data_IF_528080149706
#
_entry.id   IF_528080149706
#
_cell.length_a   1.000
_cell.length_b   1.000
_cell.length_c   1.000
_cell.angle_alpha   90.00
_cell.angle_beta   90.00
_cell.angle_gamma   90.00
#
_symmetry.space_group_name_H-M   'P 1'
#
loop_
_entity.id
_entity.type
_entity.pdbx_description
1 polymer ?
#
# COMPACT_ATOMS: atom_id res chain seq x y z
N UNK A 1 -60.89 -6.67 -26.55
CA UNK A 1 -59.81 -7.95 -26.68
C UNK A 1 -58.85 -7.02 -27.11
N UNK A 2 -58.02 -6.28 -26.52
CA UNK A 2 -57.28 -6.87 -25.30
C UNK A 2 -56.46 -6.07 -24.32
N UNK A 3 -57.28 -6.31 -23.25
CA UNK A 3 -57.31 -5.90 -21.58
C UNK A 3 -56.42 -6.68 -21.20
N UNK A 4 -55.37 -5.56 -20.71
CA UNK A 4 -54.67 -5.21 -19.37
C UNK A 4 -53.95 -6.62 -18.73
N UNK A 5 -52.68 -6.43 -19.34
CA UNK A 5 -52.20 -7.37 -18.54
C UNK A 5 -51.72 -7.25 -16.94
N UNK A 6 -52.15 -6.36 -16.66
CA UNK A 6 -51.87 -5.81 -14.41
C UNK A 6 -52.85 -7.12 -13.95
N UNK A 7 -51.52 -8.26 -13.96
CA UNK A 7 -52.11 -8.63 -12.58
C UNK A 7 -51.43 -10.36 -12.89
N UNK A 8 -50.17 -10.23 -12.88
CA UNK A 8 -49.50 -11.14 -12.52
C UNK A 8 -47.99 -10.91 -11.44
N UNK A 9 -48.01 -9.69 -10.90
CA UNK A 9 -47.06 -9.39 -9.87
C UNK A 9 -47.89 -10.41 -8.63
N UNK A 10 -47.79 -11.65 -8.63
CA UNK A 10 -47.79 -12.38 -6.95
C UNK A 10 -47.07 -11.80 -6.11
N UNK A 11 -47.39 -11.04 -5.61
CA UNK A 11 -46.92 -10.86 -3.98
C UNK A 11 -46.46 -12.10 -3.54
N UNK A 12 -45.29 -12.39 -3.67
CA UNK A 12 -44.83 -13.51 -2.89
C UNK A 12 -44.41 -12.39 -1.23
N UNK A 13 -45.63 -12.87 -0.76
CA UNK A 13 -45.68 -12.19 1.09
C UNK A 13 -44.57 -13.20 1.00
N UNK A 14 -42.65 -12.92 1.27
CA UNK A 14 -42.04 -13.13 2.63
C UNK A 14 -42.66 -13.42 3.65
N UNK A 15 -43.26 -14.60 3.70
CA UNK A 15 -43.39 -14.74 5.26
C UNK A 15 -42.39 -15.24 6.00
N UNK A 16 -41.96 -14.25 7.53
CA UNK A 16 -40.67 -15.00 7.88
C UNK A 16 -40.78 -16.02 8.87
N UNK A 17 -40.86 -17.55 7.87
CA UNK A 17 -40.90 -18.48 8.81
C UNK A 17 -39.28 -18.75 8.93
N UNK A 18 -39.37 -17.63 10.25
CA UNK A 18 -37.82 -18.20 11.22
C UNK A 18 -38.49 -18.76 11.87
N UNK A 19 -38.91 -20.30 12.07
CA UNK A 19 -39.24 -21.08 12.66
C UNK A 19 -38.50 -22.06 11.91
N UNK A 20 -36.74 -22.03 12.56
CA UNK A 20 -36.10 -23.48 12.06
C UNK A 20 -34.89 -23.51 12.01
N UNK A 21 -34.24 -21.99 12.13
CA UNK A 21 -32.85 -21.87 12.43
C UNK A 21 -32.34 -22.33 13.97
N UNK A 22 -31.46 -23.24 14.09
CA UNK A 22 -30.95 -23.99 15.04
C UNK A 22 -30.24 -22.11 15.96
N UNK A 23 -30.22 -22.16 17.25
CA UNK A 23 -30.10 -20.54 17.93
C UNK A 23 -28.74 -21.57 17.78
N UNK A 24 -27.83 -20.86 17.07
CA UNK A 24 -26.13 -21.06 16.88
C UNK A 24 -25.56 -20.16 17.93
N UNK A 25 -25.04 -20.71 18.70
CA UNK A 25 -24.46 -19.44 20.00
C UNK A 25 -23.43 -18.58 19.16
N UNK A 26 -23.23 -17.46 19.62
CA UNK A 26 -22.23 -16.56 18.85
C UNK A 26 -20.61 -16.91 18.63
N UNK A 27 -20.59 -17.44 19.65
CA UNK A 27 -19.26 -18.48 20.18
C UNK A 27 -18.92 -19.01 18.65
N UNK A 28 -20.02 -20.36 18.06
CA UNK A 28 -20.11 -21.08 16.92
C UNK A 28 -19.91 -20.32 15.81
N UNK A 29 -20.65 -18.48 15.72
CA UNK A 29 -20.66 -17.66 14.62
C UNK A 29 -19.37 -17.22 14.33
N UNK A 30 -18.59 -17.03 15.61
CA UNK A 30 -17.83 -16.13 15.21
C UNK A 30 -16.04 -17.32 14.98
N UNK A 31 -16.41 -18.21 15.47
CA UNK A 31 -15.69 -19.89 15.39
C UNK A 31 -15.59 -19.92 13.59
N UNK A 32 -16.45 -20.33 13.32
CA UNK A 32 -17.18 -20.34 11.50
C UNK A 32 -16.02 -19.39 10.88
N UNK A 33 -16.67 -18.02 11.55
CA UNK A 33 -15.92 -16.65 10.88
C UNK A 33 -14.40 -16.65 10.83
N UNK A 34 -13.63 -17.40 11.83
CA UNK A 34 -12.27 -17.38 12.10
C UNK A 34 -11.74 -18.08 10.79
N UNK A 35 -12.21 -19.38 10.42
CA UNK A 35 -11.77 -19.48 8.97
C UNK A 35 -12.41 -19.11 7.36
N UNK A 36 -13.36 -17.72 7.57
CA UNK A 36 -13.15 -17.61 6.27
C UNK A 36 -12.69 -16.45 5.98
N UNK A 37 -11.17 -16.20 6.43
CA UNK A 37 -10.52 -14.95 6.06
C UNK A 37 -10.92 -14.07 5.65
N UNK A 38 -11.08 -13.14 4.02
CA UNK A 38 -11.33 -12.09 3.45
C UNK A 38 -13.26 -12.06 3.69
N UNK A 39 -13.72 -13.32 3.70
CA UNK A 39 -14.84 -13.89 2.76
C UNK A 39 -15.73 -13.44 4.71
N UNK A 40 -15.37 -13.19 5.75
CA UNK A 40 -15.67 -12.48 6.97
C UNK A 40 -16.69 -11.19 6.93
N UNK A 41 -16.63 -10.38 5.70
CA UNK A 41 -16.87 -9.25 5.79
C UNK A 41 -18.09 -9.11 5.33
N UNK A 42 -18.49 -10.27 4.21
CA UNK A 42 -19.82 -10.40 3.42
C UNK A 42 -20.30 -11.35 4.63
N UNK A 43 -20.46 -12.73 5.42
CA UNK A 43 -20.72 -12.90 6.15
C UNK A 43 -21.65 -12.12 7.45
N UNK A 44 -20.76 -11.49 7.72
CA UNK A 44 -20.87 -9.99 8.79
C UNK A 44 -22.54 -9.92 8.38
N UNK A 45 -22.80 -9.06 6.87
CA UNK A 45 -23.75 -8.50 6.30
C UNK A 45 -25.27 -9.17 6.50
N UNK A 46 -24.90 -10.70 6.99
CA UNK A 46 -26.28 -11.36 6.78
C UNK A 46 -27.44 -11.07 7.78
N UNK A 47 -26.89 -10.41 9.00
CA UNK A 47 -27.56 -9.67 9.76
C UNK A 47 -27.14 -9.49 11.05
N UNK A 48 -27.77 -8.75 11.97
CA UNK A 48 -27.34 -8.19 13.24
C UNK A 48 -26.60 -9.30 14.33
N UNK A 49 -27.13 -9.89 14.08
CA UNK A 49 -25.96 -10.89 15.22
C UNK A 49 -24.79 -11.30 14.67
N UNK A 50 -24.98 -11.54 13.28
CA UNK A 50 -23.68 -12.44 12.71
C UNK A 50 -22.41 -10.89 12.43
N UNK A 51 -23.03 -9.56 12.86
CA UNK A 51 -22.44 -8.45 12.58
C UNK A 51 -21.57 -8.76 13.71
N UNK A 52 -22.21 -8.65 15.14
CA UNK A 52 -21.94 -8.35 16.13
C UNK A 52 -20.90 -10.22 16.34
N UNK A 53 -21.45 -11.08 16.54
CA UNK A 53 -21.05 -12.27 17.05
C UNK A 53 -19.36 -12.37 16.27
N UNK A 54 -19.14 -11.85 14.70
CA UNK A 54 -17.84 -12.08 13.93
C UNK A 54 -17.02 -10.65 14.17
N UNK A 55 -17.31 -10.18 15.37
CA UNK A 55 -16.32 -8.47 15.45
C UNK A 55 -15.12 -9.20 15.53
N UNK A 56 -14.21 -9.87 16.55
CA UNK A 56 -13.13 -10.47 16.51
C UNK A 56 -12.94 -10.95 15.25
N UNK A 57 -13.08 -11.55 14.61
CA UNK A 57 -12.71 -12.52 13.71
C UNK A 57 -12.33 -11.33 12.37
N UNK A 58 -13.48 -10.47 12.18
CA UNK A 58 -13.11 -9.58 11.43
C UNK A 58 -12.37 -8.60 11.57
N UNK A 59 -12.14 -7.77 12.91
CA UNK A 59 -10.24 -6.96 13.04
C UNK A 59 -9.28 -8.17 13.04
N UNK A 60 -9.47 -9.20 13.17
CA UNK A 60 -8.41 -9.72 13.20
C UNK A 60 -7.68 -10.16 11.75
N UNK A 61 -8.82 -10.51 11.07
CA UNK A 61 -8.45 -10.26 9.82
C UNK A 61 -8.27 -8.67 9.06
N UNK A 62 -8.55 -8.14 9.56
CA UNK A 62 -8.39 -6.51 8.97
C UNK A 62 -6.79 -6.16 10.17
N UNK A 63 -6.40 -6.77 10.57
CA UNK A 63 -4.93 -6.58 11.17
C UNK A 63 -4.39 -6.96 10.12
N UNK A 64 -4.43 -8.23 9.69
CA UNK A 64 -3.72 -9.51 8.93
C UNK A 64 -2.72 -8.66 7.91
N UNK A 65 -1.26 -8.57 7.76
CA UNK A 65 -0.67 -8.09 6.62
C UNK A 65 -0.78 -7.26 5.89
N UNK A 66 -0.53 -6.47 6.89
CA UNK A 66 -0.78 -5.07 6.63
C UNK A 66 0.63 -4.16 6.69
N UNK A 67 0.65 -3.06 5.33
CA UNK A 67 1.89 -2.58 4.52
C UNK A 67 1.33 -1.60 4.91
N UNK A 68 2.49 -0.31 5.56
CA UNK A 68 2.62 0.65 5.84
C UNK A 68 3.54 1.19 4.55
N UNK A 69 2.96 2.07 3.18
CA UNK A 69 3.78 1.98 2.30
C UNK A 69 4.13 4.06 2.38
N UNK A 70 5.41 4.16 1.85
CA UNK A 70 5.64 6.13 2.30
C UNK A 70 5.22 6.69 1.26
N UNK A 71 3.96 6.82 1.31
CA UNK A 71 2.96 7.79 0.98
C UNK A 71 1.96 8.35 2.06
N UNK A 72 1.65 10.03 1.55
CA UNK A 72 0.89 10.82 2.41
C UNK A 72 -0.78 9.98 2.42
N UNK A 73 -0.98 9.40 1.26
CA UNK A 73 -2.49 8.96 1.28
C UNK A 73 -2.76 7.57 1.97
N UNK A 74 -1.48 6.71 1.79
CA UNK A 74 -1.56 5.42 2.23
C UNK A 74 -1.43 5.70 4.07
N UNK A 75 -0.47 6.54 4.25
CA UNK A 75 -0.24 6.53 5.99
C UNK A 75 -1.62 7.42 6.39
N UNK A 76 -2.15 7.95 5.90
CA UNK A 76 -3.54 8.87 6.28
C UNK A 76 -4.30 7.76 6.22
N UNK A 77 -4.90 6.95 5.49
CA UNK A 77 -6.06 6.16 5.10
C UNK A 77 -5.53 4.66 6.66
N UNK A 78 -4.49 4.90 6.91
CA UNK A 78 -4.02 4.09 7.64
C UNK A 78 -4.34 4.73 9.10
N UNK A 79 -4.15 5.90 9.35
CA UNK A 79 -4.51 6.61 10.53
C UNK A 79 -5.75 6.63 10.30
N UNK A 80 -6.49 7.20 9.53
CA UNK A 80 -8.02 7.03 9.60
C UNK A 80 -8.90 5.15 9.91
N UNK A 81 -8.26 4.30 9.94
CA UNK A 81 -8.46 2.88 10.03
C UNK A 81 -8.36 2.88 11.53
N UNK A 82 -7.00 3.29 11.77
CA UNK A 82 -7.02 2.93 13.04
C UNK A 82 -7.69 3.52 14.48
N UNK A 83 -7.97 4.91 13.52
CA UNK A 83 -9.49 5.84 14.36
C UNK A 83 -11.02 5.21 14.45
N UNK A 84 -11.18 4.99 13.38
CA UNK A 84 -12.27 4.34 13.15
C UNK A 84 -12.77 2.99 13.54
N UNK A 85 -11.60 1.91 14.10
CA UNK A 85 -11.58 0.75 14.06
C UNK A 85 -10.73 0.86 15.32
N UNK A 86 -11.16 1.07 16.83
CA UNK A 86 -10.31 1.09 17.99
C UNK A 86 -9.45 -0.03 18.18
N UNK A 87 -10.17 -1.26 17.88
CA UNK A 87 -10.26 -2.63 18.39
C UNK A 87 -9.22 -3.37 17.52
N UNK A 88 -9.14 -2.65 16.09
CA UNK A 88 -7.90 -3.20 15.50
C UNK A 88 -6.04 -3.58 16.07
N UNK A 89 -6.23 -2.18 16.90
CA UNK A 89 -4.90 -2.42 17.65
C UNK A 89 -4.50 -3.36 18.79
N UNK A 90 -5.74 -3.72 19.10
CA UNK A 90 -5.82 -4.92 19.57
C UNK A 90 -5.26 -6.28 18.93
N UNK A 91 -5.23 -6.61 18.01
CA UNK A 91 -5.11 -7.87 17.20
C UNK A 91 -3.81 -8.13 16.00
N UNK A 92 -3.17 -6.30 16.19
CA UNK A 92 -1.95 -5.46 15.29
C UNK A 92 -0.75 -6.19 15.90
N UNK A 93 0.34 -6.99 15.82
CA UNK A 93 1.23 -7.54 16.31
C UNK A 93 2.61 -7.57 15.94
N UNK A 94 2.63 -7.49 14.29
CA UNK A 94 3.54 -7.65 13.30
C UNK A 94 2.97 -6.38 12.34
N UNK A 95 3.72 -5.12 11.58
CA UNK A 95 3.26 -4.52 10.65
C UNK A 95 4.58 -4.64 9.80
N UNK A 96 4.42 -4.46 8.26
CA UNK A 96 5.41 -4.24 7.55
C UNK A 96 5.32 -2.74 6.92
N UNK A 97 6.58 -2.65 6.93
CA UNK A 97 6.92 -1.28 6.35
C UNK A 97 8.28 -0.91 5.34
N UNK A 98 7.19 -0.37 4.14
CA UNK A 98 8.41 -0.19 2.94
C UNK A 98 9.15 0.46 2.64
N UNK A 99 10.39 0.14 2.93
CA UNK A 99 11.47 1.03 2.37
C UNK A 99 11.54 1.54 1.32
N UNK A 100 11.20 1.23 0.48
CA UNK A 100 11.35 1.91 -0.81
C UNK A 100 10.20 2.91 -1.43
N UNK A 101 10.32 3.73 -1.76
CA UNK A 101 9.11 5.13 -2.39
C UNK A 101 9.42 5.17 -3.96
N UNK A 102 8.54 6.34 -4.19
CA UNK A 102 9.26 6.68 -5.41
C UNK A 102 9.98 7.90 -5.56
N UNK A 103 11.14 7.49 -6.93
CA UNK A 103 12.36 7.84 -7.05
C UNK A 103 12.01 8.48 -8.28
N UNK A 104 12.82 9.51 -8.72
CA UNK A 104 12.87 10.44 -9.88
C UNK A 104 14.34 9.91 -10.65
N UNK A 105 13.87 9.34 -11.91
CA UNK A 105 14.94 9.31 -12.71
C UNK A 105 15.78 9.90 -12.97
N UNK A 106 17.17 10.28 -12.77
CA UNK A 106 18.28 11.37 -13.37
C UNK A 106 17.94 12.20 -14.83
N UNK A 107 17.98 10.77 -15.49
CA UNK A 107 17.95 10.37 -17.23
C UNK A 107 16.65 10.54 -17.95
N UNK A 108 15.72 10.62 -16.97
CA UNK A 108 14.11 9.50 -17.33
C UNK A 108 14.19 7.93 -17.28
N UNK A 109 13.28 7.76 -17.61
CA UNK A 109 13.05 6.13 -16.82
C UNK A 109 13.65 5.60 -18.44
N UNK A 110 13.49 6.23 -19.87
CA UNK A 110 14.01 5.31 -20.89
C UNK A 110 15.19 4.56 -20.66
N UNK A 111 16.13 4.57 -20.34
CA UNK A 111 17.47 3.93 -20.22
C UNK A 111 17.35 2.43 -19.59
N UNK A 112 16.58 2.54 -17.87
CA UNK A 112 15.74 1.43 -17.87
C UNK A 112 14.99 0.81 -18.17
N UNK A 113 14.11 0.97 -18.62
CA UNK A 113 12.92 0.27 -20.00
C UNK A 113 13.95 -0.08 -20.93
N UNK A 114 15.06 0.44 -21.89
CA UNK A 114 15.85 0.02 -22.24
C UNK A 114 17.34 -1.14 -21.57
N UNK A 115 17.38 -1.20 -20.57
CA UNK A 115 18.37 -2.38 -19.99
C UNK A 115 17.20 -3.51 -19.55
N UNK A 116 15.97 -3.24 -19.31
CA UNK A 116 14.80 -4.10 -18.98
C UNK A 116 14.88 -4.51 -20.40
N UNK A 117 14.55 -4.28 -21.07
CA UNK A 117 14.07 -4.80 -22.78
C UNK A 117 14.90 -5.88 -23.20
N UNK A 118 16.65 -5.44 -23.10
CA UNK A 118 17.63 -6.25 -23.53
C UNK A 118 17.87 -7.36 -22.62
N UNK A 119 17.25 -7.06 -21.08
CA UNK A 119 17.96 -8.12 -20.35
C UNK A 119 16.44 -9.50 -20.61
N UNK A 120 15.24 -8.63 -21.01
CA UNK A 120 13.93 -9.58 -21.75
C UNK A 120 14.62 -10.27 -22.57
N UNK A 121 15.14 -9.94 -23.66
CA UNK A 121 15.37 -10.26 -25.29
C UNK A 121 14.19 -9.75 -25.92
N UNK A 122 13.49 -8.73 -25.39
CA UNK A 122 12.64 -8.32 -26.26
C UNK A 122 13.08 -6.82 -26.89
N UNK A 123 12.70 -6.12 -27.86
CA UNK A 123 12.63 -4.95 -28.39
C UNK A 123 11.60 -3.99 -27.80
N UNK A 124 12.07 -2.67 -27.20
CA UNK A 124 10.34 -1.98 -27.48
C UNK A 124 9.91 -1.19 -28.85
N UNK A 125 8.34 -1.68 -29.07
CA UNK A 125 8.03 -1.04 -30.12
C UNK A 125 7.85 0.11 -29.76
N UNK A 126 7.14 0.66 -31.51
CA UNK A 126 6.72 2.68 -30.91
C UNK A 126 4.95 2.83 -29.97
N UNK A 127 4.50 1.63 -30.08
CA UNK A 127 3.26 2.19 -28.99
C UNK A 127 3.87 1.68 -28.07
N UNK A 128 5.21 1.14 -27.46
CA UNK A 128 5.58 0.82 -26.43
C UNK A 128 5.89 1.94 -25.97
N UNK A 129 6.41 2.68 -26.69
CA UNK A 129 7.64 3.71 -26.06
C UNK A 129 6.39 5.37 -26.17
N UNK A 130 5.02 5.33 -26.50
CA UNK A 130 4.54 6.32 -26.34
C UNK A 130 3.44 6.18 -25.21
N UNK A 131 3.05 3.98 -24.73
CA UNK A 131 2.69 4.20 -23.28
C UNK A 131 3.79 4.95 -21.93
N UNK A 132 5.21 4.79 -22.21
CA UNK A 132 6.04 4.40 -21.45
C UNK A 132 6.31 6.00 -21.40
N UNK A 133 6.18 7.13 -22.44
CA UNK A 133 6.38 8.42 -22.04
C UNK A 133 4.81 8.99 -21.29
N UNK A 134 3.73 8.06 -21.89
CA UNK A 134 2.76 8.77 -20.69
C UNK A 134 2.84 8.65 -19.25
N UNK A 135 3.54 7.34 -19.04
CA UNK A 135 3.30 7.10 -17.76
C UNK A 135 4.96 7.79 -16.97
N UNK A 136 5.71 8.05 -17.35
CA UNK A 136 6.49 8.80 -17.36
C UNK A 136 6.67 10.20 -16.66
N UNK A 137 5.86 11.04 -17.87
CA UNK A 137 4.89 12.11 -17.15
C UNK A 137 4.50 12.01 -16.26
N UNK A 138 3.64 11.21 -16.08
CA UNK A 138 2.51 10.71 -14.59
C UNK A 138 3.26 11.02 -13.06
N UNK A 139 4.83 10.15 -13.55
CA UNK A 139 5.50 9.81 -12.19
C UNK A 139 6.22 10.89 -12.31
N UNK A 140 6.77 11.76 -13.31
CA UNK A 140 7.36 13.20 -12.67
C UNK A 140 6.78 13.77 -11.64
N UNK A 141 4.98 13.67 -12.28
CA UNK A 141 3.97 14.61 -11.46
C UNK A 141 4.10 14.12 -9.56
N UNK A 142 3.72 12.80 -9.88
CA UNK A 142 3.90 12.13 -8.64
C UNK A 142 4.43 12.20 -7.70
N UNK A 143 5.96 11.82 -7.80
CA UNK A 143 7.37 12.19 -7.27
C UNK A 143 7.01 13.90 -6.52
N UNK A 144 6.83 14.69 -7.41
CA UNK A 144 6.75 15.94 -6.92
C UNK A 144 6.12 16.26 -5.64
N UNK A 145 4.55 15.33 -5.97
CA UNK A 145 4.23 15.21 -5.20
C UNK A 145 4.83 14.61 -3.48
N UNK A 146 4.99 13.08 -3.52
CA UNK A 146 5.31 12.44 -2.76
C UNK A 146 6.93 13.06 -1.88
N UNK A 147 7.77 13.53 -2.80
CA UNK A 147 8.99 13.89 -2.43
C UNK A 147 8.64 15.27 -1.26
N UNK A 148 7.55 15.94 -1.64
CA UNK A 148 7.26 17.18 -0.51
C UNK A 148 6.67 16.39 0.90
N UNK A 149 5.83 15.39 1.01
CA UNK A 149 5.68 14.89 2.00
C UNK A 149 7.28 14.43 2.98
N UNK A 150 7.64 13.79 2.06
CA UNK A 150 9.42 13.35 2.52
C UNK A 150 9.61 14.42 3.48
N UNK A 151 10.14 14.78 2.16
CA UNK A 151 11.47 16.25 2.85
C UNK A 151 10.95 17.37 3.99
N UNK A 152 9.98 17.54 4.28
CA UNK A 152 8.98 17.99 5.09
C UNK A 152 9.02 17.90 6.47
N UNK A 153 9.88 16.24 6.54
CA UNK A 153 9.47 15.70 7.34
C UNK A 153 7.72 15.00 8.21
N UNK A 154 7.51 15.12 7.76
CA UNK A 154 5.48 14.78 7.31
C UNK A 154 5.79 12.93 7.74
N UNK A 155 6.13 12.64 6.81
CA UNK A 155 6.90 10.97 6.89
C UNK A 155 7.29 10.84 8.48
N UNK A 156 8.27 10.90 9.11
CA UNK A 156 8.83 10.42 10.47
C UNK A 156 7.57 11.31 11.16
N UNK A 157 6.72 12.03 11.27
CA UNK A 157 5.79 12.75 12.00
C UNK A 157 4.88 11.94 12.26
N UNK A 158 4.01 11.45 10.83
CA UNK A 158 2.84 10.57 10.53
C UNK A 158 3.19 9.29 11.17
N UNK A 159 4.65 8.33 10.58
CA UNK A 159 5.24 7.30 11.15
C UNK A 159 5.04 7.15 12.52
N UNK A 160 5.55 8.12 13.34
CA UNK A 160 5.58 8.31 15.06
C UNK A 160 4.22 8.44 15.20
N UNK A 161 2.68 9.08 14.75
CA UNK A 161 1.70 8.95 14.68
C UNK A 161 1.07 7.54 14.86
N UNK A 162 1.48 6.79 13.96
CA UNK A 162 1.00 5.46 13.72
C UNK A 162 1.60 4.69 14.58
N UNK A 163 2.60 4.29 14.63
CA UNK A 163 3.33 3.83 15.92
C UNK A 163 3.37 3.81 17.24
N UNK A 164 2.76 5.50 17.75
CA UNK A 164 2.08 5.71 18.86
C UNK A 164 0.90 5.00 19.35
N UNK A 165 0.04 5.10 18.65
CA UNK A 165 -1.16 4.34 17.93
C UNK A 165 -1.34 2.51 18.29
N UNK A 166 -0.17 2.00 17.55
CA UNK A 166 0.27 0.90 17.69
C UNK A 166 0.79 0.27 19.05
N UNK A 167 0.31 0.51 19.86
CA UNK A 167 0.96 -0.08 20.87
C UNK A 167 0.93 -1.53 22.00
N UNK A 168 0.46 -2.80 20.75
CA UNK A 168 0.69 -3.74 20.73
C UNK A 168 1.05 -4.61 19.41
N UNK A 169 2.26 -3.66 18.84
CA UNK A 169 2.64 -3.89 17.67
C UNK A 169 3.81 -4.23 18.78
N UNK A 170 4.98 -5.51 18.24
CA UNK A 170 6.10 -5.81 18.89
C UNK A 170 7.08 -5.87 17.92
N UNK A 171 7.02 -6.12 16.37
CA UNK A 171 7.54 -6.42 15.31
C UNK A 171 7.37 -5.82 14.08
N UNK A 172 8.63 -4.49 13.79
CA UNK A 172 8.44 -3.82 12.79
C UNK A 172 9.31 -4.63 11.28
N UNK A 173 8.64 -5.30 10.29
CA UNK A 173 9.52 -5.76 9.51
C UNK A 173 9.45 -4.39 8.48
N UNK A 174 10.86 -4.12 8.14
CA UNK A 174 11.47 -3.33 7.14
C UNK A 174 11.84 -4.28 5.97
N UNK A 175 10.77 -4.00 4.95
CA UNK A 175 11.41 -4.95 3.67
C UNK A 175 11.25 -3.82 2.42
N UNK A 176 11.95 -4.42 0.84
CA UNK A 176 11.69 -3.58 -0.04
C UNK A 176 10.44 -4.13 -0.81
N UNK A 177 10.11 -3.61 -2.02
CA UNK A 177 9.19 -3.99 -2.81
C UNK A 177 9.52 -5.38 -3.06
N UNK A 178 8.61 -6.26 -3.11
CA UNK A 178 8.61 -7.12 -4.20
C UNK A 178 8.71 -6.97 -5.79
N UNK A 179 9.24 -8.38 -6.46
CA UNK A 179 8.98 -7.68 -7.77
C UNK A 179 7.59 -7.93 -8.09
N UNK A 180 7.42 -6.84 -9.34
CA UNK A 180 5.93 -6.49 -9.62
C UNK A 180 4.84 -5.96 -8.79
N UNK A 181 5.36 -5.62 -7.61
CA UNK A 181 4.44 -4.53 -6.80
C UNK A 181 4.72 -3.75 -6.92
N UNK A 182 3.44 -3.00 -6.83
CA UNK A 182 3.35 -1.36 -6.96
C UNK A 182 3.17 -0.82 -5.62
N UNK A 183 3.21 0.62 -5.33
CA UNK A 183 2.76 1.26 -4.28
C UNK A 183 1.56 1.79 -4.63
N UNK A 184 0.53 1.53 -3.59
CA UNK A 184 -0.66 1.79 -4.15
C UNK A 184 -0.98 3.48 -4.32
N UNK A 185 -1.72 3.69 -5.06
CA UNK A 185 -2.39 4.76 -5.43
C UNK A 185 -1.20 5.73 -6.32
N UNK A 186 -0.02 4.96 -6.72
CA UNK A 186 0.64 5.28 -7.76
C UNK A 186 0.21 5.14 -9.30
N UNK A 187 0.31 5.47 -10.39
CA UNK A 187 0.28 5.90 -11.61
C UNK A 187 -0.76 4.17 -12.20
N UNK A 188 -1.53 4.21 -13.09
CA UNK A 188 -2.51 3.53 -13.60
C UNK A 188 -1.24 2.27 -13.62
N UNK A 189 -1.75 1.59 -12.80
CA UNK A 189 -0.52 0.19 -13.08
C UNK A 189 -1.10 -0.95 -13.92
N UNK A 190 -2.05 -0.75 -14.62
CA UNK A 190 -2.81 -1.46 -15.65
C UNK A 190 -2.19 -0.89 -16.70
N UNK A 191 -1.82 0.10 -17.00
CA UNK A 191 -1.00 0.86 -18.32
C UNK A 191 0.28 0.12 -18.50
N UNK A 192 1.11 -0.66 -17.51
CA UNK A 192 2.23 -1.26 -18.08
C UNK A 192 2.13 -2.44 -18.32
N UNK A 193 0.97 -3.26 -18.37
CA UNK A 193 0.70 -4.24 -19.06
C UNK A 193 -0.10 -4.33 -20.13
N UNK A 194 -0.13 -3.36 -21.05
CA UNK A 194 0.03 -2.81 -22.02
C UNK A 194 1.37 -3.09 -22.96
N UNK A 195 2.43 -2.77 -22.18
CA UNK A 195 3.72 -2.88 -22.88
C UNK A 195 4.17 -4.09 -23.20
N UNK A 196 4.81 -4.28 -24.23
CA UNK A 196 5.01 -5.65 -25.43
C UNK A 196 5.92 -6.61 -24.55
N UNK A 197 6.34 -5.99 -23.88
CA UNK A 197 7.61 -6.77 -23.01
C UNK A 197 7.56 -7.02 -21.32
N UNK A 198 6.23 -6.49 -21.00
CA UNK A 198 5.38 -6.81 -19.70
C UNK A 198 5.10 -8.25 -19.15
N UNK A 199 4.82 -9.11 -18.13
CA UNK A 199 4.92 -10.12 -17.96
C UNK A 199 5.11 -10.22 -16.13
N UNK A 200 4.25 -11.27 -15.64
CA UNK A 200 3.55 -10.93 -14.07
C UNK A 200 5.54 -11.39 -13.63
N UNK A 201 5.88 -10.59 -12.49
CA UNK A 201 6.85 -11.02 -11.80
C UNK A 201 8.23 -9.77 -12.60
N UNK A 202 8.18 -9.51 -13.60
CA UNK A 202 8.87 -8.32 -14.25
C UNK A 202 9.58 -7.34 -13.25
N UNK A 203 10.81 -7.13 -13.17
CA UNK A 203 11.51 -6.06 -12.51
C UNK A 203 11.79 -4.86 -12.79
N UNK A 204 10.10 -4.32 -12.65
CA UNK A 204 10.10 -2.50 -12.88
C UNK A 204 10.13 -1.66 -11.72
N UNK A 205 10.60 -2.53 -10.25
CA UNK A 205 10.59 -1.72 -9.42
C UNK A 205 12.21 -0.94 -9.43
N UNK A 206 12.90 -1.30 -9.97
CA UNK A 206 14.38 -0.56 -10.81
C UNK A 206 14.30 0.69 -11.66
N UNK A 207 13.41 0.60 -12.32
CA UNK A 207 13.03 1.73 -13.02
C UNK A 207 11.84 2.96 -12.45
N UNK A 208 11.18 2.66 -11.21
CA UNK A 208 10.73 4.07 -10.84
C UNK A 208 10.47 4.24 -9.37
N UNK A 209 10.89 2.96 -8.34
CA UNK A 209 11.52 2.97 -7.26
C UNK A 209 12.50 2.59 -6.55
N UNK A 210 12.89 3.27 -5.65
CA UNK A 210 14.03 2.90 -4.68
C UNK A 210 14.02 3.25 -3.20
N UNK A 211 14.99 3.70 -2.76
CA UNK A 211 15.20 4.26 -1.11
C UNK A 211 15.39 5.70 -1.49
N UNK A 212 14.71 6.65 -1.35
CA UNK A 212 14.97 8.13 -1.17
C UNK A 212 15.91 8.88 -0.37
N UNK A 213 16.61 9.56 -1.11
CA UNK A 213 17.55 10.36 -0.11
C UNK A 213 17.60 11.83 -0.37
N UNK A 214 17.56 12.29 0.19
CA UNK A 214 17.48 14.31 0.16
C UNK A 214 18.60 15.15 1.00
N UNK A 215 18.90 16.20 0.99
CA UNK A 215 19.61 17.05 1.60
C UNK A 215 18.71 17.58 2.72
N UNK A 216 18.93 18.02 3.70
CA UNK A 216 18.18 18.25 4.96
C UNK A 216 18.31 20.24 4.48
N UNK A 217 18.87 20.59 4.16
CA UNK A 217 18.96 22.50 3.77
C UNK A 217 18.22 22.16 2.75
N UNK A 218 18.51 21.72 1.28
CA UNK A 218 18.06 22.32 0.15
C UNK A 218 16.68 20.88 -0.36
N UNK A 219 16.39 20.10 0.94
CA UNK A 219 15.00 19.43 0.32
C UNK A 219 14.90 19.04 -1.60
N UNK A 220 16.11 18.20 -1.56
CA UNK A 220 16.22 17.75 -2.86
C UNK A 220 17.42 17.09 -2.87
N UNK A 221 17.48 15.82 -3.72
CA UNK A 221 18.75 15.15 -3.76
C UNK A 221 19.92 16.00 -4.16
N UNK A 222 21.06 16.20 -3.46
CA UNK A 222 22.44 16.83 -3.71
C UNK A 222 24.11 15.76 -3.97
N UNK A 223 23.64 14.46 -3.66
CA UNK A 223 24.30 13.45 -3.89
C UNK A 223 23.91 12.18 -4.32
N UNK A 224 24.64 11.70 -5.55
CA UNK A 224 24.12 10.66 -6.16
C UNK A 224 25.05 10.48 -7.21
N UNK A 225 24.92 8.67 -7.55
CA UNK A 225 25.31 8.05 -8.39
C UNK A 225 25.73 7.91 -9.49
N UNK A 226 26.34 8.35 -10.63
CA UNK A 226 26.05 8.43 -12.15
C UNK A 226 25.48 7.65 -12.84
N UNK A 227 25.50 7.88 -14.11
CA UNK A 227 25.12 6.20 -15.00
C UNK A 227 26.62 5.19 -14.64
N UNK A 228 28.08 5.97 -14.91
CA UNK A 228 29.02 5.08 -14.70
C UNK A 228 30.02 4.58 -13.38
N UNK A 229 28.93 4.91 -12.68
CA UNK A 229 28.76 4.55 -10.87
C UNK A 229 30.00 5.69 -10.20
N UNK A 230 29.89 6.39 -10.90
CA UNK A 230 30.94 7.74 -9.92
C UNK A 230 30.07 8.71 -9.20
N UNK A 231 30.13 8.75 -8.07
CA UNK A 231 29.77 9.75 -6.69
C UNK A 231 29.54 11.11 -7.47
N UNK A 232 28.90 11.35 -7.63
CA UNK A 232 28.61 13.18 -7.93
C UNK A 232 27.76 13.76 -6.65
N UNK A 233 28.54 14.94 -6.07
CA UNK A 233 28.10 15.89 -4.99
C UNK A 233 28.33 17.14 -6.07
N UNK A 234 27.28 17.85 -5.78
CA UNK A 234 26.55 19.14 -6.02
C UNK A 234 27.26 20.23 -5.52
N UNK A 235 28.04 21.08 -5.79
CA UNK A 235 28.31 22.62 -5.19
C UNK A 235 27.43 22.74 -3.85
N UNK A 236 28.25 23.01 -2.96
CA UNK A 236 26.85 23.06 -1.17
C UNK A 236 26.27 22.36 -0.97
N UNK A 237 26.23 21.05 -1.49
CA UNK A 237 25.53 19.85 -0.79
C UNK A 237 25.64 19.53 0.31
N UNK A 238 24.08 19.77 1.59
CA UNK A 238 24.48 19.54 2.92
C UNK A 238 24.10 18.59 3.12
N UNK A 239 24.16 17.73 4.70
CA UNK A 239 23.67 16.98 5.01
C UNK A 239 22.73 15.97 4.24
N UNK A 240 23.01 14.59 3.95
CA UNK A 240 21.62 14.07 3.33
C UNK A 240 20.72 13.07 4.67
N UNK A 241 19.73 12.77 4.33
CA UNK A 241 18.81 11.88 5.15
C UNK A 241 18.29 10.99 4.34
N UNK A 242 18.17 9.68 4.75
CA UNK A 242 17.70 9.01 3.84
C UNK A 242 16.35 7.83 4.53
N UNK A 243 15.63 7.18 3.94
CA UNK A 243 14.54 6.38 4.97
C UNK A 243 14.99 5.85 5.91
N UNK A 244 15.96 5.22 6.33
CA UNK A 244 16.59 5.08 7.77
C UNK A 244 16.47 5.93 8.93
N UNK A 245 17.07 7.16 8.35
CA UNK A 245 17.12 8.09 9.18
C UNK A 245 15.49 8.48 9.37
N UNK A 246 14.64 8.84 8.96
CA UNK A 246 13.38 8.97 8.98
C UNK A 246 12.64 8.41 9.69
N UNK A 247 12.89 6.80 9.44
CA UNK A 247 11.92 5.95 9.49
C UNK A 247 12.61 5.39 11.51
N UNK A 248 13.96 6.15 11.58
CA UNK A 248 14.58 5.65 13.20
C UNK A 248 14.15 6.69 13.82
N UNK A 249 14.07 7.83 13.09
CA UNK A 249 13.49 9.47 13.96
C UNK A 249 12.08 9.17 14.58
N UNK A 250 11.32 8.29 14.24
CA UNK A 250 9.62 8.50 13.75
C UNK A 250 9.74 6.58 14.78
N UNK A 251 10.02 5.95 14.89
CA UNK A 251 10.52 4.86 16.05
C UNK A 251 10.89 5.45 17.32
N UNK A 252 11.78 6.27 17.22
CA UNK A 252 12.29 7.09 18.61
C UNK A 252 11.28 7.79 19.25
N UNK A 253 10.79 8.79 18.46
CA UNK A 253 9.27 9.94 18.96
C UNK A 253 8.56 9.36 19.15
N UNK A 254 8.18 7.78 18.62
CA UNK A 254 6.82 6.79 19.32
C UNK A 254 7.26 6.31 20.18
N UNK A 255 8.35 5.70 21.11
CA UNK A 255 8.69 5.40 22.02
C UNK A 255 8.62 3.83 21.57
N UNK A 256 8.90 3.50 20.56
CA UNK A 256 8.73 2.28 20.19
C UNK A 256 9.85 1.03 21.18
N UNK A 257 9.41 -0.40 21.49
CA UNK A 257 10.38 -0.90 21.93
C UNK A 257 10.38 -2.28 21.94
N UNK A 258 9.66 -2.17 20.41
CA UNK A 258 9.58 -3.94 20.07
C UNK A 258 11.05 -4.28 19.06
N UNK A 259 10.99 -5.34 18.61
CA UNK A 259 12.09 -5.61 17.88
C UNK A 259 11.75 -5.37 16.16
N UNK A 260 12.99 -4.76 15.85
CA UNK A 260 13.12 -4.49 14.26
C UNK A 260 13.58 -5.37 13.41
N UNK A 261 12.60 -5.94 12.58
CA UNK A 261 13.46 -6.69 11.31
C UNK A 261 13.84 -6.10 10.03
N UNK A 262 14.95 -6.01 9.33
CA UNK A 262 15.06 -6.03 7.94
C UNK A 262 15.10 -7.31 7.33
N UNK A 263 14.65 -7.03 6.44
CA UNK A 263 14.48 -8.47 5.56
C UNK A 263 14.80 -7.98 3.82
#
# INVERSE_FOLDING_TARGET
>A
MIEDATSALAKVKLEPDMKGLPHIPCELINEIASHLGPDVNKFRTANKRFHVATSPSFHREMARDRHIYPRYANMARFLQLLSHFPLLVEYMRTVDVISEGLREHEYRSGWAWEDLAIKEGKGLNMQDSEILYEIDEDHVNEVVGANTFIFSGRYRAMFGQILGQLHRVHTINVRKLKNDEHIPGWVDTDKFKQISIYRPGIEIKEVYYGDWQYDILQQRVTMYVDEFGDNITEANAGPQSSFDDDFTAGVTASGFNGRIVYA
#
